data_IF_128037300378
#
_entry.id   IF_128037300378
#
_cell.length_a   1.000
_cell.length_b   1.000
_cell.length_c   1.000
_cell.angle_alpha   90.00
_cell.angle_beta   90.00
_cell.angle_gamma   90.00
#
_symmetry.space_group_name_H-M   'P 1'
#
loop_
_entity.id
_entity.type
_entity.pdbx_description
1 polymer ?
#
# COMPACT_ATOMS: atom_id res chain seq x y z
N UNK A 1 -8.56 5.05 17.94
CA UNK A 1 -8.96 3.57 18.75
C UNK A 1 -10.23 3.67 19.84
N UNK A 2 -11.47 2.54 19.89
CA UNK A 2 -12.34 2.50 20.42
C UNK A 2 -12.51 2.80 21.72
N UNK A 3 -12.85 3.18 22.49
CA UNK A 3 -13.26 3.50 24.28
C UNK A 3 -12.82 2.23 24.74
N UNK A 4 -13.52 1.23 24.15
CA UNK A 4 -13.66 -0.11 24.84
C UNK A 4 -12.32 -0.78 24.73
N UNK A 5 -11.62 -0.91 23.87
CA UNK A 5 -10.33 -0.99 23.48
C UNK A 5 -9.27 -0.51 24.41
N UNK A 6 -9.20 0.65 24.75
CA UNK A 6 -8.60 1.67 25.45
C UNK A 6 -8.37 0.77 26.97
N UNK A 7 -9.76 1.07 27.53
CA UNK A 7 -10.55 0.40 28.40
C UNK A 7 -9.97 -1.24 28.61
N UNK A 8 -9.84 -1.93 27.67
CA UNK A 8 -9.25 -3.40 27.80
C UNK A 8 -7.90 -3.56 28.09
N UNK A 9 -7.13 -2.73 27.50
CA UNK A 9 -5.47 -2.39 27.45
C UNK A 9 -5.26 -2.09 29.44
N UNK A 10 -6.15 -1.10 30.07
CA UNK A 10 -5.45 -0.31 30.92
C UNK A 10 -6.31 -1.41 32.12
N UNK A 11 -7.16 -2.47 31.81
CA UNK A 11 -7.21 -3.83 32.73
C UNK A 11 -6.76 -4.95 33.25
N UNK A 12 -5.50 -4.79 31.75
CA UNK A 12 -4.62 -5.88 31.90
C UNK A 12 -3.94 -5.67 32.44
N UNK A 13 -3.10 -4.63 32.67
CA UNK A 13 -1.78 -4.08 33.77
C UNK A 13 -0.76 -4.27 33.31
N UNK A 14 0.42 -4.53 33.68
CA UNK A 14 1.77 -3.76 33.25
C UNK A 14 2.33 -4.30 31.87
N UNK A 15 2.49 -5.65 30.93
CA UNK A 15 2.56 -6.54 30.46
C UNK A 15 2.09 -5.51 29.12
N UNK A 16 0.84 -5.18 28.91
CA UNK A 16 0.66 -3.77 27.63
C UNK A 16 0.68 -2.77 27.42
N UNK A 17 2.12 -2.18 28.56
CA UNK A 17 2.60 -0.56 28.42
C UNK A 17 3.08 -0.28 27.13
N UNK A 18 3.60 -1.20 26.06
CA UNK A 18 3.87 -0.91 24.92
C UNK A 18 2.56 -0.66 24.05
N UNK A 19 1.61 -1.60 24.02
CA UNK A 19 0.63 -1.04 23.21
C UNK A 19 -0.32 0.21 23.30
N UNK A 20 -0.49 0.39 25.33
CA UNK A 20 -1.03 1.45 25.63
C UNK A 20 0.12 2.71 24.71
N UNK A 21 1.58 2.68 24.49
CA UNK A 21 2.00 3.58 24.30
C UNK A 21 2.19 3.62 23.12
N UNK A 22 1.73 2.96 22.16
CA UNK A 22 1.81 2.59 20.71
C UNK A 22 -0.29 3.11 20.30
N UNK A 23 -0.92 2.86 21.00
CA UNK A 23 -2.14 3.69 20.83
C UNK A 23 -2.44 5.21 21.12
N UNK A 24 -1.52 5.39 22.22
CA UNK A 24 -1.58 7.54 22.26
C UNK A 24 -0.96 7.71 21.56
N UNK A 25 0.26 7.25 20.65
CA UNK A 25 1.27 8.09 19.72
C UNK A 25 0.67 7.80 18.25
N UNK A 26 -0.45 6.97 17.87
CA UNK A 26 -1.40 7.41 16.55
C UNK A 26 -2.25 8.03 16.94
N UNK A 27 -2.62 8.98 15.92
CA UNK A 27 -4.03 9.61 15.63
C UNK A 27 -4.60 8.38 14.82
N UNK A 28 -5.28 7.72 14.71
CA UNK A 28 -5.77 6.85 13.77
C UNK A 28 -6.87 7.32 12.71
N UNK A 29 -6.47 8.76 12.62
CA UNK A 29 -7.24 9.56 11.11
C UNK A 29 -6.38 9.90 10.19
N UNK A 30 -4.76 10.01 10.46
CA UNK A 30 -3.54 10.80 10.42
C UNK A 30 -2.40 9.90 9.85
N UNK A 31 -1.89 9.67 8.88
CA UNK A 31 -0.42 9.20 8.99
C UNK A 31 0.38 9.52 9.07
N UNK A 32 1.14 9.16 10.32
CA UNK A 32 1.81 10.02 11.09
C UNK A 32 3.79 9.51 10.80
N UNK A 33 4.68 9.95 9.60
CA UNK A 33 5.54 9.20 9.06
C UNK A 33 6.52 9.04 10.26
N UNK A 34 6.57 9.91 11.08
CA UNK A 34 7.99 9.97 12.47
C UNK A 34 7.08 9.13 13.55
N UNK A 35 6.44 8.69 13.84
CA UNK A 35 5.30 7.92 14.35
C UNK A 35 5.55 6.47 13.66
N UNK A 36 4.95 6.19 12.56
CA UNK A 36 5.36 5.35 12.33
C UNK A 36 6.86 4.59 11.79
N UNK A 37 8.09 5.48 11.88
CA UNK A 37 9.32 5.07 11.90
C UNK A 37 9.72 4.54 13.33
N UNK A 38 9.32 5.66 13.99
CA UNK A 38 9.51 5.27 16.30
C UNK A 38 8.70 3.63 16.01
N UNK A 39 7.47 3.43 16.20
CA UNK A 39 6.79 1.96 16.23
C UNK A 39 7.65 1.21 15.32
N UNK A 40 7.92 1.42 13.98
CA UNK A 40 9.13 0.52 13.27
C UNK A 40 10.25 0.08 13.79
N UNK A 41 11.00 0.73 14.62
CA UNK A 41 11.92 0.76 15.46
C UNK A 41 12.10 -0.02 16.82
N UNK A 42 10.45 -0.08 17.05
CA UNK A 42 10.53 -0.75 18.65
C UNK A 42 9.61 -2.14 18.39
N UNK A 43 8.94 -2.17 17.18
CA UNK A 43 9.11 -3.79 17.00
C UNK A 43 9.81 -4.67 16.69
N UNK A 44 10.89 -4.08 15.60
CA UNK A 44 11.81 -4.09 14.72
C UNK A 44 13.37 -4.07 15.56
N UNK A 45 13.78 -4.86 16.16
CA UNK A 45 15.19 -4.56 17.22
C UNK A 45 16.45 -4.86 16.34
N UNK A 46 16.12 -6.10 15.08
CA UNK A 46 16.90 -6.11 13.96
C UNK A 46 15.93 -6.59 12.56
N UNK A 47 17.04 -6.19 11.42
CA UNK A 47 16.51 -6.05 10.11
C UNK A 47 16.67 -7.75 9.46
N UNK A 48 17.43 -8.52 10.07
CA UNK A 48 17.72 -10.10 10.16
C UNK A 48 16.23 -10.77 8.93
N UNK A 49 15.35 -10.53 9.22
CA UNK A 49 14.10 -11.19 8.90
C UNK A 49 13.94 -10.42 7.51
N UNK A 50 13.95 -9.07 7.49
CA UNK A 50 13.55 -8.05 6.55
C UNK A 50 15.18 -8.61 4.79
N UNK A 51 16.18 -8.80 5.57
CA UNK A 51 16.92 -9.58 4.50
C UNK A 51 16.30 -10.83 3.95
N UNK A 52 15.80 -11.53 4.50
CA UNK A 52 15.58 -12.76 3.84
C UNK A 52 13.65 -12.35 2.52
N UNK A 53 13.88 -11.30 3.04
CA UNK A 53 12.56 -11.49 1.83
C UNK A 53 13.11 -10.67 0.45
N UNK A 54 12.39 -11.31 -0.39
CA UNK A 54 12.61 -10.89 -1.43
C UNK A 54 11.72 -10.78 -2.65
N UNK A 55 11.71 -9.25 -2.82
CA UNK A 55 10.96 -8.40 -3.79
C UNK A 55 10.75 -8.57 -5.14
N UNK A 56 9.96 -8.46 -5.70
CA UNK A 56 9.46 -8.95 -7.18
C UNK A 56 10.41 -7.69 -7.74
N UNK A 57 10.62 -8.08 -9.21
CA UNK A 57 11.33 -6.93 -10.16
C UNK A 57 9.99 -6.08 -10.40
N UNK A 58 9.71 -4.81 -9.67
CA UNK A 58 8.78 -4.01 -9.98
C UNK A 58 9.02 -2.52 -10.73
N UNK A 59 7.83 -2.17 -11.45
CA UNK A 59 8.34 -1.02 -12.34
C UNK A 59 6.86 -0.06 -12.31
N UNK A 60 7.40 1.18 -12.23
CA UNK A 60 5.65 1.82 -11.88
C UNK A 60 6.19 3.09 -13.15
N UNK A 61 5.81 3.08 -14.45
CA UNK A 61 5.83 4.13 -15.13
C UNK A 61 4.69 5.10 -14.95
N UNK A 62 5.35 6.18 -15.44
CA UNK A 62 4.55 7.63 -15.38
C UNK A 62 3.86 7.89 -16.58
N UNK A 63 3.23 7.76 -17.37
CA UNK A 63 2.19 7.97 -19.19
C UNK A 63 1.71 9.40 -18.50
N UNK A 64 2.80 10.58 -19.45
CA UNK A 64 1.68 11.66 -19.73
C UNK A 64 0.51 11.70 -20.75
N UNK A 65 -0.68 11.92 -20.93
CA UNK A 65 -1.65 11.52 -22.32
C UNK A 65 -2.75 13.20 -21.86
N UNK A 66 -3.66 12.90 -23.37
CA UNK A 66 -4.11 14.39 -23.27
C UNK A 66 -5.09 14.67 -22.22
N UNK A 67 -6.13 12.99 -22.19
CA UNK A 67 -7.25 13.20 -21.10
C UNK A 67 -7.27 11.68 -20.59
N UNK A 68 -6.93 12.12 -19.00
CA UNK A 68 -6.89 10.41 -18.18
C UNK A 68 -8.08 10.01 -18.06
N UNK A 69 -9.41 11.11 -18.29
CA UNK A 69 -10.12 10.32 -18.12
C UNK A 69 -11.04 9.59 -18.75
N UNK A 70 -10.61 9.23 -19.98
CA UNK A 70 -10.68 8.44 -20.84
C UNK A 70 -10.39 6.84 -20.56
N UNK A 71 -9.82 6.81 -19.25
CA UNK A 71 -9.45 5.54 -18.56
C UNK A 71 -9.93 5.62 -17.61
N UNK A 72 -11.31 4.73 -17.75
CA UNK A 72 -11.77 4.17 -16.19
C UNK A 72 -11.35 3.12 -15.55
N UNK A 73 -10.89 2.86 -14.49
CA UNK A 73 -10.83 1.73 -14.02
C UNK A 73 -11.53 1.67 -12.85
N UNK A 74 -11.76 0.53 -12.36
CA UNK A 74 -12.30 0.24 -10.96
C UNK A 74 -11.97 -0.10 -9.81
N UNK A 75 -12.22 -0.74 -8.91
CA UNK A 75 -11.58 -0.39 -8.00
C UNK A 75 -10.39 -1.42 -7.31
N UNK A 76 -10.40 -2.59 -8.39
CA UNK A 76 -9.66 -3.83 -8.42
C UNK A 76 -8.23 -3.20 -9.64
N UNK A 77 -8.44 -1.86 -10.33
CA UNK A 77 -7.25 -1.34 -10.85
C UNK A 77 -7.78 -2.51 -12.92
N UNK A 78 -9.17 -2.87 -12.72
CA UNK A 78 -9.26 -3.32 -14.01
C UNK A 78 -10.28 -2.31 -14.79
N UNK A 79 -9.38 -1.77 -16.14
CA UNK A 79 -9.59 -0.59 -16.94
C UNK A 79 -11.08 -1.46 -17.40
N UNK A 80 -12.14 -0.92 -17.67
CA UNK A 80 -13.58 -0.76 -17.84
C UNK A 80 -13.25 0.11 -19.08
N UNK A 81 -12.86 1.12 -19.70
CA UNK A 81 -12.84 1.84 -20.96
C UNK A 81 -11.44 2.53 -21.11
N UNK A 82 -10.51 2.59 -22.03
CA UNK A 82 -11.09 1.78 -23.22
C UNK A 82 -11.08 0.11 -23.10
N UNK A 83 -11.19 -0.76 -23.57
CA UNK A 83 -11.29 -2.15 -24.03
C UNK A 83 -9.74 -2.72 -23.84
N UNK A 84 -9.15 -2.16 -22.87
CA UNK A 84 -7.75 -2.75 -23.35
C UNK A 84 -7.07 -3.82 -22.16
N UNK A 85 -8.18 -3.78 -21.23
CA UNK A 85 -7.74 -5.03 -19.96
C UNK A 85 -7.35 -6.51 -20.37
N UNK A 86 -7.88 -7.07 -21.62
CA UNK A 86 -7.43 -8.13 -22.05
C UNK A 86 -5.94 -8.19 -22.87
N UNK A 87 -5.29 -7.21 -23.25
CA UNK A 87 -3.89 -7.34 -23.77
C UNK A 87 -3.25 -6.83 -22.64
N UNK A 88 -3.78 -6.52 -21.43
CA UNK A 88 -2.66 -5.84 -20.34
C UNK A 88 -2.58 -7.56 -19.75
N UNK A 89 -3.76 -7.92 -19.38
CA UNK A 89 -3.98 -9.32 -18.90
C UNK A 89 -3.17 -10.54 -19.52
N UNK A 90 -2.80 -10.65 -21.13
CA UNK A 90 -2.33 -11.41 -21.96
C UNK A 90 -0.64 -11.10 -22.43
N UNK A 91 -0.14 -9.84 -21.69
CA UNK A 91 1.45 -9.64 -20.93
C UNK A 91 1.98 -10.08 -20.32
N UNK A 92 0.89 -9.55 -19.09
CA UNK A 92 1.16 -9.83 -17.99
C UNK A 92 1.06 -11.41 -17.42
N UNK A 93 0.52 -11.92 -18.08
CA UNK A 93 0.85 -13.50 -17.91
C UNK A 93 1.70 -14.57 -18.64
N UNK A 94 2.05 -13.68 -19.91
CA UNK A 94 3.32 -14.21 -20.61
C UNK A 94 4.56 -13.89 -19.62
N UNK A 95 4.76 -13.43 -18.45
CA UNK A 95 5.87 -12.53 -17.41
C UNK A 95 5.38 -13.95 -16.02
N UNK A 96 4.58 -14.55 -16.06
CA UNK A 96 3.80 -15.03 -14.70
C UNK A 96 3.74 -13.78 -13.59
N UNK A 97 3.53 -12.50 -13.78
CA UNK A 97 3.96 -11.29 -13.55
C UNK A 97 2.20 -10.69 -13.11
N UNK A 98 1.97 -9.38 -11.88
CA UNK A 98 0.60 -8.72 -12.21
C UNK A 98 1.12 -6.82 -13.08
N UNK A 99 0.14 -6.70 -13.23
CA UNK A 99 0.10 -5.58 -14.03
C UNK A 99 -1.31 -5.06 -13.52
N UNK A 100 -1.08 -3.57 -13.99
CA UNK A 100 -2.61 -2.50 -14.02
C UNK A 100 -2.09 -1.10 -14.40
N UNK A 101 -3.02 -0.70 -14.68
CA UNK A 101 -3.36 1.02 -15.51
C UNK A 101 -3.96 1.60 -14.60
N UNK A 102 -3.61 2.99 -14.07
CA UNK A 102 -4.85 3.53 -13.05
C UNK A 102 -4.47 5.14 -13.83
N UNK A 103 -5.33 5.81 -13.58
CA UNK A 103 -5.27 7.39 -13.70
C UNK A 103 -4.82 8.09 -12.19
N UNK A 104 -4.37 9.18 -12.23
CA UNK A 104 -3.67 9.65 -11.17
C UNK A 104 -4.78 11.13 -10.77
N UNK A 105 -5.36 10.93 -9.48
CA UNK A 105 -6.27 11.62 -9.16
C UNK A 105 -6.05 12.81 -9.20
N UNK A 106 -4.37 13.55 -8.75
CA UNK A 106 -4.38 14.77 -8.75
C UNK A 106 -3.43 14.80 -9.68
N UNK A 107 -2.93 14.34 -10.88
CA UNK A 107 -2.13 14.83 -12.01
C UNK A 107 -2.87 14.43 -13.41
N UNK A 108 -2.64 15.38 -14.41
CA UNK A 108 -3.06 14.82 -16.04
C UNK A 108 -2.16 13.60 -16.25
N UNK A 109 -2.21 12.73 -15.77
CA UNK A 109 -1.63 11.41 -16.11
C UNK A 109 -2.14 10.10 -15.69
N UNK A 110 -1.45 8.84 -16.21
CA UNK A 110 -1.27 7.70 -15.82
C UNK A 110 -0.24 7.02 -15.32
N UNK A 111 -0.66 6.27 -14.60
CA UNK A 111 0.46 5.38 -13.87
C UNK A 111 -0.06 3.96 -14.39
N UNK A 112 1.52 3.37 -14.96
CA UNK A 112 1.45 1.67 -15.34
C UNK A 112 2.21 0.88 -14.05
N UNK A 113 1.74 0.43 -13.70
CA UNK A 113 1.99 -0.94 -12.76
C UNK A 113 2.70 -2.43 -13.15
N UNK A 114 4.27 -2.83 -12.94
CA UNK A 114 4.30 -4.13 -13.24
C UNK A 114 5.06 -4.69 -12.34
N UNK A 115 4.87 -6.05 -11.91
CA UNK A 115 6.03 -6.35 -11.32
C UNK A 115 6.12 -8.06 -12.02
N UNK A 116 6.93 -8.88 -11.33
CA UNK A 116 7.35 -10.16 -12.26
C UNK A 116 8.34 -10.45 -11.12
N UNK A 117 8.65 -12.31 -10.91
CA UNK A 117 9.45 -13.14 -10.10
C UNK A 117 10.97 -12.98 -10.42
#
# INVERSE_FOLDING_TARGET
FSRKFLDSIDAAGREDSQLKILTQMFDPCVGDALANFLVFKAITPTFDDFIKYKENFIRLLTVKILDKNRIKVDQNNVVLEPEIQKEIDQVVMSFKGRGFVRPSGTEDLVRVFAECS
#
